data_IF_040441889093
#
_entry.id   IF_040441889093
#
_cell.length_a   1.000
_cell.length_b   1.000
_cell.length_c   1.000
_cell.angle_alpha   90.00
_cell.angle_beta   90.00
_cell.angle_gamma   90.00
#
_symmetry.space_group_name_H-M   'P 1'
#
loop_
_entity.id
_entity.type
_entity.pdbx_description
1 polymer ?
#
# COMPACT_ATOMS: atom_id res chain seq x y z
N UNK A 1 15.97 -15.14 -23.05
CA UNK A 1 15.01 -14.00 -23.01
C UNK A 1 13.59 -14.18 -22.05
N UNK A 2 13.39 -12.83 -21.41
CA UNK A 2 12.57 -12.98 -20.28
C UNK A 2 11.53 -13.45 -20.09
N UNK A 3 11.71 -14.12 -18.96
CA UNK A 3 10.72 -14.89 -18.15
C UNK A 3 9.45 -14.52 -17.86
N UNK A 4 7.92 -14.22 -17.66
CA UNK A 4 6.84 -13.69 -17.87
C UNK A 4 7.16 -13.43 -16.03
N UNK A 5 7.40 -11.95 -15.77
CA UNK A 5 7.31 -11.91 -14.14
C UNK A 5 5.67 -12.32 -13.91
N UNK A 6 5.93 -13.34 -12.61
CA UNK A 6 4.96 -13.12 -12.10
C UNK A 6 3.57 -12.20 -11.53
N UNK A 7 3.63 -11.55 -12.35
CA UNK A 7 3.33 -9.96 -12.05
C UNK A 7 1.80 -10.10 -11.39
N UNK A 8 1.32 -10.06 -10.16
CA UNK A 8 0.24 -9.60 -9.48
C UNK A 8 -0.47 -8.37 -9.99
N UNK A 9 -1.58 -8.45 -10.97
CA UNK A 9 -2.54 -7.15 -11.55
C UNK A 9 -1.98 -6.64 -9.97
N UNK A 10 -2.98 -5.05 -10.44
CA UNK A 10 -3.47 -4.15 -9.47
C UNK A 10 -4.79 -4.89 -8.69
N UNK A 11 -5.57 -5.11 -9.64
CA UNK A 11 -7.06 -5.67 -9.78
C UNK A 11 -6.66 -6.96 -8.45
N UNK A 12 -6.08 -7.78 -8.66
CA UNK A 12 -5.93 -9.11 -7.68
C UNK A 12 -4.61 -8.52 -6.93
N UNK A 13 -4.17 -7.73 -6.53
CA UNK A 13 -3.52 -7.24 -5.08
C UNK A 13 -4.82 -6.60 -4.50
N UNK A 14 -5.52 -5.76 -4.96
CA UNK A 14 -6.80 -5.15 -4.54
C UNK A 14 -7.76 -5.84 -3.94
N UNK A 15 -8.10 -7.37 -4.25
CA UNK A 15 -8.93 -8.07 -4.04
C UNK A 15 -8.71 -8.54 -2.45
N UNK A 16 -7.33 -9.24 -2.41
CA UNK A 16 -6.99 -9.36 -1.16
C UNK A 16 -6.76 -8.58 0.44
N UNK A 17 -7.49 -7.34 -0.15
CA UNK A 17 -7.47 -6.09 0.64
C UNK A 17 -9.16 -6.11 0.80
N UNK A 18 -9.81 -6.24 2.73
CA UNK A 18 -11.20 -6.76 2.66
C UNK A 18 -11.55 -5.05 2.08
N UNK A 19 -11.17 -4.08 1.99
CA UNK A 19 -12.12 -2.96 1.66
C UNK A 19 -12.88 -3.25 0.12
N UNK A 20 -11.95 -3.96 -0.57
CA UNK A 20 -12.30 -4.10 -2.16
C UNK A 20 -13.53 -5.37 -2.15
N UNK A 21 -12.84 -6.02 -1.45
CA UNK A 21 -13.91 -7.88 -1.44
C UNK A 21 -15.31 -7.39 -1.92
N UNK A 22 -16.23 -6.33 -2.19
CA UNK A 22 -17.36 -6.48 -2.17
C UNK A 22 -17.45 -5.70 -3.53
N UNK A 23 -16.76 -5.33 -4.22
CA UNK A 23 -16.65 -4.69 -5.64
C UNK A 23 -17.06 -5.57 -6.54
N UNK A 24 -17.74 -5.12 -7.36
CA UNK A 24 -18.08 -6.10 -8.42
C UNK A 24 -17.06 -5.90 -9.68
N UNK A 25 -16.75 -6.89 -10.57
CA UNK A 25 -15.35 -6.97 -11.21
C UNK A 25 -14.96 -5.93 -12.04
N UNK A 26 -15.96 -5.29 -12.35
CA UNK A 26 -15.71 -4.11 -13.50
C UNK A 26 -15.22 -3.04 -12.60
N UNK A 27 -16.00 -2.58 -11.75
CA UNK A 27 -15.61 -1.87 -10.81
C UNK A 27 -14.16 -1.92 -10.09
N UNK A 28 -13.96 -2.38 -9.65
CA UNK A 28 -12.58 -3.18 -9.16
C UNK A 28 -11.23 -3.06 -10.43
N UNK A 29 -11.61 -3.28 -11.84
CA UNK A 29 -10.98 -2.99 -12.62
C UNK A 29 -10.34 -1.58 -13.04
N UNK A 30 -11.69 -0.64 -12.74
CA UNK A 30 -11.77 0.71 -12.98
C UNK A 30 -10.76 1.23 -11.60
N UNK A 31 -11.07 0.92 -10.66
CA UNK A 31 -10.21 1.27 -9.33
C UNK A 31 -8.72 0.48 -9.58
N UNK A 32 -8.18 -0.71 -10.35
CA UNK A 32 -7.08 -1.23 -10.56
C UNK A 32 -6.74 -0.24 -11.41
N UNK A 33 -6.95 0.34 -12.68
CA UNK A 33 -6.21 0.96 -13.55
C UNK A 33 -6.18 2.60 -13.13
N UNK A 34 -6.89 3.21 -12.27
CA UNK A 34 -6.55 4.13 -11.45
C UNK A 34 -5.78 4.28 -10.22
N UNK A 35 -5.15 2.74 -10.04
CA UNK A 35 -3.85 2.74 -9.29
C UNK A 35 -2.33 2.83 -9.27
N UNK A 36 -1.54 3.69 -8.92
CA UNK A 36 -0.27 3.71 -9.46
C UNK A 36 0.32 3.08 -8.21
N UNK A 37 1.23 2.29 -8.97
CA UNK A 37 2.16 1.28 -8.20
C UNK A 37 3.58 2.17 -8.01
N UNK A 38 4.07 1.85 -6.62
CA UNK A 38 5.11 2.76 -5.98
C UNK A 38 6.02 1.60 -5.33
N UNK A 39 7.72 1.48 -5.26
CA UNK A 39 8.62 0.65 -4.96
C UNK A 39 8.82 1.86 -4.11
N UNK A 40 9.88 0.95 -2.94
CA UNK A 40 10.12 1.75 -1.71
C UNK A 40 11.19 0.59 -1.38
N UNK A 41 12.39 1.60 -1.06
CA UNK A 41 13.37 0.66 -0.50
C UNK A 41 13.34 0.78 1.24
N UNK A 42 13.86 -0.39 1.67
CA UNK A 42 13.70 -0.26 3.08
C UNK A 42 14.37 1.14 4.04
N UNK A 43 13.37 1.49 4.94
CA UNK A 43 13.72 3.07 5.37
C UNK A 43 13.19 3.86 4.90
N UNK A 44 12.77 4.08 3.73
CA UNK A 44 12.19 5.00 2.82
C UNK A 44 10.84 5.65 3.34
N UNK A 45 10.78 7.02 3.79
CA UNK A 45 9.26 7.15 4.45
C UNK A 45 8.58 6.79 2.68
N UNK A 46 6.76 6.73 3.04
CA UNK A 46 5.88 6.55 2.35
C UNK A 46 5.22 7.66 2.30
N UNK A 47 4.77 8.36 3.93
CA UNK A 47 4.35 9.82 3.86
C UNK A 47 4.37 10.19 5.40
N UNK A 48 4.42 11.32 5.81
CA UNK A 48 5.04 11.86 7.49
C UNK A 48 2.77 12.50 7.67
N UNK A 49 3.06 12.14 9.06
CA UNK A 49 1.59 12.73 9.64
C UNK A 49 1.50 13.89 9.43
N UNK A 50 0.45 14.65 9.16
CA UNK A 50 -0.26 16.03 8.77
C UNK A 50 0.20 16.04 7.34
N UNK A 51 0.80 15.12 6.45
CA UNK A 51 0.97 15.94 5.00
C UNK A 51 -0.44 15.53 4.07
N UNK A 52 -0.66 16.83 3.27
CA UNK A 52 -2.16 16.57 2.36
C UNK A 52 -2.39 14.95 2.54
N UNK A 53 -3.86 14.08 2.78
CA UNK A 53 -3.96 13.20 2.10
C UNK A 53 -3.88 12.30 0.76
N UNK A 54 -2.86 11.82 0.08
CA UNK A 54 -2.75 11.65 -1.06
C UNK A 54 -3.73 10.98 -1.57
N UNK A 55 -4.46 9.93 -0.78
CA UNK A 55 -5.05 8.64 -0.79
C UNK A 55 -4.81 7.60 0.03
N UNK A 56 -5.61 6.29 -0.55
CA UNK A 56 -5.55 4.86 0.07
C UNK A 56 -3.96 4.19 -0.38
N UNK A 57 -3.62 3.64 0.32
CA UNK A 57 -2.42 2.63 0.12
C UNK A 57 -3.11 1.66 0.55
N UNK A 58 -1.79 0.06 -0.34
CA UNK A 58 -2.06 -1.21 -0.36
C UNK A 58 -0.78 -1.54 0.20
N UNK A 59 -0.30 -2.60 0.77
CA UNK A 59 1.02 -3.31 0.38
C UNK A 59 0.85 -4.38 -0.37
N UNK A 60 1.29 -4.10 -1.48
CA UNK A 60 1.51 -5.26 -2.49
C UNK A 60 2.41 -6.47 -1.85
N UNK A 61 3.84 -6.24 -1.60
CA UNK A 61 4.29 -7.33 -0.79
C UNK A 61 5.50 -6.24 0.04
N UNK A 62 6.24 -7.38 1.10
CA UNK A 62 6.70 -6.64 2.23
C UNK A 62 5.64 -5.77 3.37
N UNK A 63 6.46 -4.89 3.87
CA UNK A 63 6.07 -4.86 5.43
C UNK A 63 6.04 -3.07 5.26
N UNK A 64 5.41 -2.47 6.31
CA UNK A 64 5.08 -1.15 6.59
C UNK A 64 4.62 -0.89 8.28
N UNK A 65 6.20 0.19 8.61
CA UNK A 65 6.01 0.34 9.87
C UNK A 65 5.24 1.62 10.13
N UNK A 66 4.34 1.80 10.84
CA UNK A 66 3.35 2.75 11.16
C UNK A 66 3.60 3.45 12.06
N UNK A 67 4.70 4.57 12.53
CA UNK A 67 4.91 5.70 13.91
C UNK A 67 4.59 6.64 13.78
N UNK A 68 4.59 7.14 14.93
CA UNK A 68 4.20 8.03 15.79
C UNK A 68 5.27 8.70 16.38
N UNK A 69 6.21 9.93 16.30
CA UNK A 69 7.35 10.33 17.08
C UNK A 69 6.70 11.29 18.12
N UNK A 70 7.48 10.84 19.04
CA UNK A 70 7.38 12.14 20.22
C UNK A 70 7.62 13.02 20.42
N UNK A 71 7.03 14.18 21.00
CA UNK A 71 7.63 15.60 21.31
C UNK A 71 9.23 15.28 21.30
N UNK A 72 9.24 14.33 22.14
CA UNK A 72 11.08 14.13 22.95
C UNK A 72 11.80 13.20 21.63
N UNK A 73 11.51 13.15 20.99
CA UNK A 73 11.71 12.52 19.49
C UNK A 73 11.56 10.89 19.87
N UNK A 74 11.13 10.42 20.86
CA UNK A 74 11.25 8.70 20.70
C UNK A 74 9.92 8.32 19.79
N UNK A 75 10.01 7.13 18.77
CA UNK A 75 9.36 6.49 17.98
C UNK A 75 8.42 5.67 18.67
N UNK A 76 7.43 5.35 18.45
CA UNK A 76 6.34 4.65 18.88
C UNK A 76 5.51 3.99 17.93
N UNK A 77 6.06 2.51 17.69
CA UNK A 77 5.19 2.02 16.90
C UNK A 77 3.27 1.70 17.03
N UNK A 78 2.70 2.61 16.27
CA UNK A 78 1.40 2.19 16.67
C UNK A 78 0.61 0.92 15.45
N UNK A 79 1.35 0.52 14.30
CA UNK A 79 0.83 -0.71 13.67
C UNK A 79 2.01 -1.26 12.33
N UNK A 80 1.98 -2.40 12.47
CA UNK A 80 2.48 -3.04 11.61
C UNK A 80 1.38 -3.50 10.10
N UNK A 81 2.05 -3.54 9.53
CA UNK A 81 0.77 -3.48 7.80
C UNK A 81 1.80 -4.25 6.94
N UNK A 82 1.35 -5.54 6.26
CA UNK A 82 1.94 -6.42 5.27
C UNK A 82 0.80 -6.31 4.60
N UNK A 83 1.50 -7.11 3.41
CA UNK A 83 0.15 -7.90 2.30
C UNK A 83 -0.19 -9.04 2.69
#
# INVERSE_FOLDING_TARGET
>A
MSSPDATHTAAQVLTAAPYFAELDPATLETVAQAAIRRDYETGQVVFWEGEPCAGLYVVQGGWLKVVKLSPDGREQVLRIVSA
#
